data_IF_533476856278
#
_entry.id   IF_533476856278
#
_cell.length_a   1.000
_cell.length_b   1.000
_cell.length_c   1.000
_cell.angle_alpha   90.00
_cell.angle_beta   90.00
_cell.angle_gamma   90.00
#
_symmetry.space_group_name_H-M   'P 1'
#
loop_
_entity.id
_entity.type
_entity.pdbx_description
1 polymer ?
#
# COMPACT_ATOMS: atom_id res chain seq x y z
N UNK A 1 -56.25 8.89 -59.11
CA UNK A 1 -55.03 9.60 -59.04
C UNK A 1 -55.05 9.79 -57.57
N UNK A 2 -55.79 10.58 -57.30
CA UNK A 2 -55.29 10.66 -55.92
C UNK A 2 -55.57 10.14 -54.44
N UNK A 3 -56.40 8.76 -54.75
CA UNK A 3 -56.57 7.81 -53.79
C UNK A 3 -55.57 6.53 -53.83
N UNK A 4 -54.73 6.25 -54.98
CA UNK A 4 -53.03 6.09 -55.65
C UNK A 4 -52.51 6.39 -54.78
N UNK A 5 -52.50 7.32 -54.48
CA UNK A 5 -51.27 8.66 -53.93
C UNK A 5 -51.28 8.56 -52.34
N UNK A 6 -52.46 8.85 -51.99
CA UNK A 6 -52.99 8.06 -50.25
C UNK A 6 -52.34 6.94 -50.04
N UNK A 7 -52.74 5.73 -50.91
CA UNK A 7 -52.37 4.62 -50.13
C UNK A 7 -51.09 4.49 -50.27
N UNK A 8 -50.17 5.05 -51.07
CA UNK A 8 -48.95 4.84 -51.43
C UNK A 8 -48.16 5.58 -50.18
N UNK A 9 -48.75 7.20 -50.03
CA UNK A 9 -47.93 7.81 -48.83
C UNK A 9 -47.97 6.96 -47.40
N UNK A 10 -49.52 6.27 -46.87
CA UNK A 10 -49.81 5.98 -45.87
C UNK A 10 -48.94 4.54 -45.54
N UNK A 11 -48.66 3.73 -46.97
CA UNK A 11 -48.16 2.54 -46.63
C UNK A 11 -46.64 2.98 -46.34
N UNK A 12 -45.65 3.74 -47.43
CA UNK A 12 -44.59 4.40 -46.77
C UNK A 12 -44.11 4.57 -45.71
N UNK A 13 -44.84 5.47 -45.06
CA UNK A 13 -44.93 6.01 -43.35
C UNK A 13 -45.17 4.70 -42.80
N UNK A 14 -45.95 3.84 -42.93
CA UNK A 14 -45.61 2.55 -41.95
C UNK A 14 -44.75 1.78 -42.00
N UNK A 15 -44.03 1.74 -43.63
CA UNK A 15 -42.59 0.34 -43.30
C UNK A 15 -41.99 1.78 -42.61
N UNK A 16 -41.59 2.89 -42.84
CA UNK A 16 -40.44 3.56 -42.56
C UNK A 16 -40.41 3.46 -41.07
N UNK A 17 -41.74 3.67 -40.12
CA UNK A 17 -42.34 3.78 -38.58
C UNK A 17 -41.77 2.79 -37.83
N UNK A 18 -41.71 1.50 -38.48
CA UNK A 18 -41.70 0.11 -38.47
C UNK A 18 -40.04 -0.32 -38.14
N UNK A 19 -39.02 0.30 -38.88
CA UNK A 19 -37.35 0.58 -38.70
C UNK A 19 -37.24 1.73 -37.52
N UNK A 20 -38.05 2.83 -37.63
CA UNK A 20 -37.60 3.87 -36.91
C UNK A 20 -37.84 3.76 -35.09
N UNK A 21 -38.89 2.84 -35.01
CA UNK A 21 -39.35 2.61 -33.65
C UNK A 21 -38.27 1.87 -32.83
N UNK A 22 -37.97 0.36 -33.52
CA UNK A 22 -36.66 -0.10 -33.20
C UNK A 22 -35.11 0.75 -33.20
N UNK A 23 -34.93 1.45 -34.35
CA UNK A 23 -33.99 2.10 -34.12
C UNK A 23 -33.70 3.18 -33.20
N UNK A 24 -34.68 3.71 -32.94
CA UNK A 24 -34.86 4.57 -31.45
C UNK A 24 -34.73 4.29 -29.99
N UNK A 25 -34.95 2.97 -29.95
CA UNK A 25 -35.19 2.17 -28.76
C UNK A 25 -33.53 1.05 -28.40
N UNK A 26 -33.22 1.15 -29.98
CA UNK A 26 -31.86 0.59 -29.59
C UNK A 26 -30.67 1.84 -29.54
N UNK A 27 -30.83 2.98 -29.70
CA UNK A 27 -30.07 4.20 -29.88
C UNK A 27 -30.50 4.41 -28.21
N UNK A 28 -31.54 4.16 -27.50
CA UNK A 28 -31.71 5.00 -25.89
C UNK A 28 -30.97 3.66 -25.41
N UNK A 29 -31.41 2.41 -25.69
CA UNK A 29 -30.31 1.44 -24.78
C UNK A 29 -29.01 1.48 -25.27
N UNK A 30 -28.17 2.21 -26.11
CA UNK A 30 -26.98 1.98 -26.37
C UNK A 30 -26.64 3.11 -25.80
N UNK A 31 -26.85 4.26 -25.43
CA UNK A 31 -26.86 5.67 -24.85
C UNK A 31 -26.73 5.48 -23.09
N UNK A 32 -27.35 4.83 -23.00
CA UNK A 32 -27.63 4.24 -21.57
C UNK A 32 -26.28 3.10 -21.23
N UNK A 33 -26.22 2.46 -22.23
CA UNK A 33 -24.93 1.75 -22.06
C UNK A 33 -23.25 2.25 -21.66
N UNK A 34 -23.91 3.06 -22.81
CA UNK A 34 -22.18 4.20 -22.90
C UNK A 34 -21.94 4.78 -21.66
N UNK A 35 -23.40 5.53 -21.04
CA UNK A 35 -23.52 6.36 -19.76
C UNK A 35 -22.73 5.58 -18.68
N UNK A 36 -23.14 4.44 -18.73
CA UNK A 36 -22.96 3.37 -17.16
C UNK A 36 -21.48 2.90 -17.85
N UNK A 37 -21.09 2.55 -18.75
CA UNK A 37 -19.91 2.27 -19.28
C UNK A 37 -18.91 3.43 -18.59
N UNK A 38 -18.63 4.77 -19.19
CA UNK A 38 -18.17 5.83 -18.95
C UNK A 38 -18.38 6.14 -17.56
N UNK A 39 -19.46 5.81 -17.09
CA UNK A 39 -19.13 6.64 -15.50
C UNK A 39 -18.46 5.19 -14.35
N UNK A 40 -18.45 3.98 -15.35
CA UNK A 40 -17.79 2.77 -14.25
C UNK A 40 -16.10 3.03 -14.82
N UNK A 41 -15.58 3.56 -15.94
CA UNK A 41 -14.70 3.49 -16.54
C UNK A 41 -13.93 5.04 -15.16
N UNK A 42 -14.76 6.00 -14.51
CA UNK A 42 -14.09 7.27 -14.35
C UNK A 42 -14.29 6.59 -13.11
N UNK A 43 -14.67 6.34 -12.41
CA UNK A 43 -14.69 5.55 -10.95
C UNK A 43 -13.68 4.52 -10.47
N UNK A 44 -13.20 3.23 -11.56
CA UNK A 44 -11.68 2.85 -11.79
C UNK A 44 -10.95 3.72 -11.93
N UNK A 45 -10.59 4.46 -12.93
CA UNK A 45 -9.95 5.33 -12.54
C UNK A 45 -9.46 5.93 -11.45
N UNK A 46 -10.34 6.87 -10.91
CA UNK A 46 -10.32 7.70 -9.97
C UNK A 46 -9.61 6.82 -8.51
N UNK A 47 -10.43 5.66 -8.48
CA UNK A 47 -10.58 5.29 -7.26
C UNK A 47 -9.28 3.40 -7.38
N UNK A 48 -9.50 3.30 -8.12
CA UNK A 48 -7.94 1.91 -8.41
C UNK A 48 -6.50 2.47 -8.36
N UNK A 49 -6.96 2.60 -9.78
CA UNK A 49 -6.18 3.41 -10.49
C UNK A 49 -5.17 4.28 -9.91
N UNK A 50 -5.82 5.53 -9.28
CA UNK A 50 -5.24 6.59 -8.44
C UNK A 50 -5.48 6.67 -7.18
N UNK A 51 -5.90 5.57 -7.07
CA UNK A 51 -6.14 5.72 -5.35
C UNK A 51 -6.10 3.83 -4.68
N UNK A 52 -6.22 3.18 -4.54
CA UNK A 52 -6.41 1.76 -4.11
C UNK A 52 -4.77 1.29 -4.44
N UNK A 53 -4.03 1.34 -5.62
CA UNK A 53 -3.25 0.87 -6.60
C UNK A 53 -1.51 2.08 -6.10
N UNK A 54 -2.20 2.87 -5.70
CA UNK A 54 -0.62 4.05 -5.31
C UNK A 54 -0.46 3.82 -4.04
N UNK A 55 -1.42 3.22 -3.15
CA UNK A 55 -1.33 3.50 -1.79
C UNK A 55 -0.62 1.79 -1.75
N UNK A 56 -0.77 1.20 -2.20
CA UNK A 56 -0.52 -0.76 -2.55
C UNK A 56 1.20 -0.33 -2.90
N UNK A 57 1.41 0.19 -3.96
CA UNK A 57 3.05 0.69 -4.39
C UNK A 57 3.55 1.33 -3.72
N UNK A 58 3.28 2.04 -2.88
CA UNK A 58 3.68 2.80 -1.89
C UNK A 58 4.53 2.25 -0.52
N UNK A 59 3.30 1.15 -0.05
CA UNK A 59 3.54 0.10 0.72
C UNK A 59 4.41 -0.80 0.79
N UNK A 60 4.30 -1.47 -0.53
CA UNK A 60 5.34 -2.11 -1.44
C UNK A 60 6.94 -1.48 -1.62
N UNK A 61 6.89 -0.44 -1.97
CA UNK A 61 8.31 0.17 -1.65
C UNK A 61 8.69 0.40 -0.36
N UNK A 62 8.05 0.99 0.46
CA UNK A 62 8.20 1.28 2.13
C UNK A 62 9.24 -0.10 2.48
N UNK A 63 8.35 -1.49 2.27
CA UNK A 63 8.33 -2.60 2.93
C UNK A 63 9.75 -3.39 2.08
N UNK A 64 9.74 -2.44 0.74
CA UNK A 64 11.57 -3.01 -0.35
C UNK A 64 12.34 -2.38 -0.02
N UNK A 65 12.37 -1.43 0.53
CA UNK A 65 13.24 -0.09 1.24
C UNK A 65 13.95 -1.06 3.00
N UNK A 66 12.94 -1.51 3.42
CA UNK A 66 13.10 -1.71 4.44
C UNK A 66 13.56 -3.41 4.55
N UNK A 67 13.08 -4.36 3.47
CA UNK A 67 14.00 -5.52 3.14
C UNK A 67 15.65 -5.14 2.95
N UNK A 68 16.04 -4.29 1.68
CA UNK A 68 17.15 -4.40 1.44
C UNK A 68 17.75 -3.41 2.44
N UNK A 69 17.61 -2.33 3.39
CA UNK A 69 18.01 -1.82 4.47
C UNK A 69 18.87 -3.19 5.54
N UNK A 70 17.59 -4.12 5.81
CA UNK A 70 17.73 -4.99 6.97
C UNK A 70 18.73 -6.06 6.22
N UNK A 71 18.72 -6.11 4.78
CA UNK A 71 20.10 -7.16 4.85
C UNK A 71 21.03 -6.99 4.73
N UNK A 72 21.46 -5.27 4.40
CA UNK A 72 22.79 -4.85 4.66
C UNK A 72 22.74 -4.60 5.91
N UNK A 73 22.03 -4.43 6.71
CA UNK A 73 22.42 -4.54 8.52
C UNK A 73 23.15 -5.68 8.95
N UNK A 74 22.33 -6.57 8.54
CA UNK A 74 22.46 -8.15 8.72
C UNK A 74 24.16 -8.42 8.80
N UNK A 75 24.72 -8.12 7.19
CA UNK A 75 25.49 -8.18 6.18
C UNK A 75 26.47 -7.26 7.14
N UNK A 76 26.53 -6.57 7.67
CA UNK A 76 27.19 -5.33 8.47
C UNK A 76 27.86 -5.99 10.25
N UNK A 77 26.64 -6.48 10.63
CA UNK A 77 26.80 -7.41 11.47
C UNK A 77 27.57 -8.41 11.94
N UNK A 78 27.49 -9.45 10.44
CA UNK A 78 28.12 -10.55 10.37
C UNK A 78 29.81 -10.11 10.03
N UNK A 79 29.71 -9.36 8.98
CA UNK A 79 31.46 -8.81 8.77
C UNK A 79 32.05 -8.62 10.61
N UNK A 80 31.15 -7.55 11.01
CA UNK A 80 31.82 -7.00 12.40
C UNK A 80 32.12 -8.08 13.51
N UNK A 81 31.38 -9.35 13.26
CA UNK A 81 31.35 -10.65 13.83
C UNK A 81 33.07 -11.78 13.69
N UNK A 82 32.78 -11.14 11.85
CA UNK A 82 34.08 -12.13 11.36
C UNK A 82 35.06 -11.45 11.87
N UNK A 83 35.73 -10.23 11.47
CA UNK A 83 36.65 -9.37 12.25
C UNK A 83 37.11 -9.89 13.29
N UNK A 84 36.05 -9.66 14.47
CA UNK A 84 36.71 -9.94 15.99
C UNK A 84 37.07 -11.71 15.95
N UNK A 85 36.79 -12.91 14.91
CA UNK A 85 37.28 -14.14 15.02
C UNK A 85 38.18 -14.43 14.19
N UNK A 86 38.49 -13.34 13.16
CA UNK A 86 39.78 -13.65 12.19
C UNK A 86 40.58 -12.47 12.08
N UNK A 87 40.07 -11.65 12.41
CA UNK A 87 41.09 -10.22 11.93
C UNK A 87 41.20 -9.66 10.81
N UNK A 88 39.78 -9.98 10.12
CA UNK A 88 39.75 -9.29 8.59
C UNK A 88 39.61 -7.81 8.60
N UNK A 89 40.08 -7.01 8.17
CA UNK A 89 40.15 -5.75 7.82
C UNK A 89 38.74 -5.44 7.16
N UNK A 90 37.67 -4.55 7.82
CA UNK A 90 36.66 -4.11 7.30
C UNK A 90 37.11 -2.82 6.55
N UNK A 91 36.72 -2.33 5.19
CA UNK A 91 36.47 -1.13 4.44
C UNK A 91 35.77 -0.28 5.11
N UNK A 92 36.14 1.02 5.06
CA UNK A 92 35.07 1.94 5.55
C UNK A 92 34.12 1.89 4.89
N UNK A 93 33.61 1.41 3.97
CA UNK A 93 32.53 1.17 2.85
C UNK A 93 31.59 0.12 3.00
N UNK A 94 32.12 -0.72 4.15
CA UNK A 94 31.11 -1.69 4.55
C UNK A 94 30.65 -0.93 5.63
N UNK A 95 30.67 -0.23 6.44
CA UNK A 95 29.40 0.44 7.57
C UNK A 95 29.22 1.72 6.93
N UNK A 96 29.38 2.30 5.73
CA UNK A 96 29.39 3.18 4.74
C UNK A 96 27.43 3.88 4.79
N UNK A 97 27.20 4.76 5.37
CA UNK A 97 25.59 5.35 6.36
C UNK A 97 24.60 5.57 4.38
N UNK A 98 25.74 6.12 3.79
CA UNK A 98 25.54 6.25 2.44
C UNK A 98 24.76 5.10 1.60
N UNK A 99 24.76 3.76 1.89
CA UNK A 99 24.42 2.42 1.09
C UNK A 99 22.68 2.53 2.01
N UNK A 100 22.22 2.74 2.77
CA UNK A 100 21.14 2.90 3.08
C UNK A 100 20.14 3.40 2.09
N UNK A 101 19.14 3.28 1.95
CA UNK A 101 18.26 3.41 0.97
C UNK A 101 17.19 4.30 1.60
N UNK A 102 16.42 6.09 1.29
CA UNK A 102 16.11 6.14 2.56
C UNK A 102 14.18 6.93 1.50
N UNK A 103 13.57 6.34 2.22
CA UNK A 103 12.33 7.13 1.99
C UNK A 103 11.73 8.54 1.21
N UNK A 104 11.43 8.59 0.15
CA UNK A 104 11.48 9.94 -0.05
C UNK A 104 10.22 10.86 0.34
N UNK A 105 10.22 11.63 1.13
CA UNK A 105 9.54 12.38 1.98
C UNK A 105 7.91 13.12 1.36
N UNK A 106 8.19 13.24 -0.12
CA UNK A 106 7.40 13.36 -1.38
C UNK A 106 6.07 12.82 -1.25
N UNK A 107 6.60 11.17 -1.12
CA UNK A 107 6.14 10.23 -1.39
C UNK A 107 4.50 10.22 -0.33
N UNK A 108 4.92 10.62 0.88
CA UNK A 108 3.64 10.79 1.90
C UNK A 108 2.72 11.37 1.92
N UNK A 109 2.97 12.80 1.31
CA UNK A 109 2.17 13.94 1.46
C UNK A 109 1.56 14.17 -0.06
N UNK A 110 1.55 12.67 -1.18
CA UNK A 110 0.80 12.59 -2.03
C UNK A 110 -0.60 11.57 -2.48
N UNK A 111 -0.73 10.75 -0.61
CA UNK A 111 -0.70 9.67 -0.36
C UNK A 111 -2.60 9.99 -0.85
N UNK A 112 -3.54 9.19 -1.87
CA UNK A 112 -4.91 9.11 -1.55
C UNK A 112 -5.95 8.76 -0.93
N UNK A 113 -5.30 9.37 0.82
CA UNK A 113 -6.33 8.54 1.74
C UNK A 113 -7.49 8.78 1.65
N UNK A 114 -8.29 10.13 1.38
CA UNK A 114 -9.79 10.41 0.90
C UNK A 114 -10.21 9.43 0.03
N UNK A 115 -9.79 8.82 -0.88
CA UNK A 115 -10.09 8.20 -1.88
C UNK A 115 -10.48 6.62 -1.27
N UNK A 116 -9.65 6.48 -0.79
CA UNK A 116 -9.53 5.06 0.14
C UNK A 116 -10.62 5.14 1.05
N UNK A 117 -10.49 6.37 1.88
CA UNK A 117 -11.94 6.80 2.92
C UNK A 117 -12.76 6.98 2.41
N UNK A 118 -13.42 7.36 1.05
CA UNK A 118 -14.62 7.27 0.20
C UNK A 118 -15.44 5.50 -0.01
N UNK A 119 -14.16 4.75 -0.17
CA UNK A 119 -14.80 3.34 -0.24
C UNK A 119 -14.75 2.63 1.13
N UNK A 120 -14.10 2.82 2.05
CA UNK A 120 -14.19 2.33 3.19
C UNK A 120 -15.01 2.77 4.28
N UNK A 121 -15.37 4.05 4.18
CA UNK A 121 -16.46 4.72 5.43
C UNK A 121 -14.81 5.56 6.41
N UNK A 122 -15.64 5.36 7.11
CA UNK A 122 -15.19 6.18 8.56
C UNK A 122 -13.94 5.09 9.45
N UNK A 123 -14.63 3.89 9.28
CA UNK A 123 -14.16 2.20 9.94
C UNK A 123 -12.66 1.78 9.24
N UNK A 124 -12.52 2.82 7.71
CA UNK A 124 -11.40 2.55 6.72
C UNK A 124 -10.44 3.10 7.04
N UNK A 125 -10.49 4.29 8.27
CA UNK A 125 -9.07 4.73 8.87
C UNK A 125 -7.74 3.82 9.45
N UNK A 126 -7.97 2.73 9.55
CA UNK A 126 -7.36 1.87 10.32
C UNK A 126 -6.25 1.59 8.89
N UNK A 127 -6.53 1.64 8.07
CA UNK A 127 -5.55 1.68 6.35
C UNK A 127 -4.94 2.73 6.61
N UNK A 128 -5.34 3.68 6.51
CA UNK A 128 -4.12 4.75 6.81
C UNK A 128 -3.20 4.90 7.86
N UNK A 129 -3.71 4.84 8.86
CA UNK A 129 -2.83 4.76 9.89
C UNK A 129 -1.77 3.51 10.16
N UNK A 130 -2.89 2.71 9.88
CA UNK A 130 -1.24 1.31 9.69
C UNK A 130 -0.17 1.45 8.27
N UNK A 131 -0.68 2.37 7.51
CA UNK A 131 0.47 2.76 6.35
C UNK A 131 1.03 3.63 7.30
N UNK A 132 0.53 4.81 7.87
CA UNK A 132 1.70 5.58 8.46
C UNK A 132 2.66 4.45 9.15
N UNK A 133 2.04 3.55 10.29
CA UNK A 133 2.95 2.76 11.14
C UNK A 133 3.91 2.75 10.55
N UNK A 134 3.41 2.05 9.55
CA UNK A 134 4.77 1.70 8.59
C UNK A 134 5.75 2.57 8.11
N UNK A 135 5.41 3.83 7.87
CA UNK A 135 6.36 4.41 7.27
C UNK A 135 7.15 5.10 8.22
N UNK A 136 6.23 5.10 9.59
CA UNK A 136 7.45 5.77 10.76
C UNK A 136 8.70 4.50 10.76
N UNK A 137 7.91 2.87 11.24
CA UNK A 137 8.53 2.02 11.38
C UNK A 137 9.96 1.53 10.34
N UNK A 138 9.81 2.21 9.03
CA UNK A 138 10.89 2.05 7.78
C UNK A 138 11.98 3.73 8.00
N UNK A 139 11.54 4.18 8.84
CA UNK A 139 12.16 5.78 9.11
C UNK A 139 13.48 5.36 10.39
N UNK A 140 12.73 5.03 11.02
CA UNK A 140 12.83 4.73 12.44
C UNK A 140 13.93 3.33 12.36
N UNK A 141 13.94 2.25 11.92
CA UNK A 141 15.10 1.47 11.16
C UNK A 141 16.07 2.02 10.48
N UNK A 142 15.46 2.69 9.54
CA UNK A 142 16.70 3.04 8.68
C UNK A 142 17.60 4.14 9.48
N UNK A 143 16.95 5.12 10.07
CA UNK A 143 17.55 6.08 11.13
C UNK A 143 18.76 5.42 12.14
N UNK A 144 18.42 4.20 12.46
CA UNK A 144 19.08 3.44 13.91
C UNK A 144 20.07 2.36 12.72
N UNK A 145 20.03 2.00 11.74
CA UNK A 145 20.72 1.65 10.75
C UNK A 145 22.29 2.35 10.21
N UNK A 146 21.77 3.62 10.14
CA UNK A 146 22.63 4.57 10.03
C UNK A 146 23.17 5.17 10.46
N UNK A 147 23.11 5.63 12.27
CA UNK A 147 23.05 6.49 13.20
C UNK A 147 23.55 5.74 14.32
N UNK A 148 23.09 5.01 14.54
CA UNK A 148 23.16 3.80 15.31
C UNK A 148 24.87 2.82 15.07
N UNK A 149 23.83 1.90 14.58
CA UNK A 149 24.61 0.67 13.95
C UNK A 149 26.16 0.99 13.33
N UNK A 150 26.06 1.89 12.20
CA UNK A 150 27.19 2.19 11.22
C UNK A 150 28.20 3.18 12.49
N UNK A 151 27.49 4.00 13.90
CA UNK A 151 28.58 4.91 13.90
C UNK A 151 29.44 3.49 15.33
N UNK A 152 28.23 3.03 15.87
CA UNK A 152 29.03 2.25 16.61
C UNK A 152 29.86 0.96 15.82
N UNK A 153 30.02 0.72 15.13
CA UNK A 153 30.90 -0.39 13.80
C UNK A 153 32.48 0.61 13.83
N UNK A 154 31.99 2.15 13.41
CA UNK A 154 32.90 2.62 12.86
C UNK A 154 33.84 2.99 14.92
N UNK A 155 33.36 3.54 15.03
CA UNK A 155 34.01 3.97 16.74
C UNK A 155 34.66 2.21 17.48
N UNK A 156 33.82 1.16 16.76
CA UNK A 156 34.80 0.26 17.01
C UNK A 156 35.93 -0.12 16.31
N UNK A 157 35.98 -0.14 15.01
CA UNK A 157 36.50 -0.26 13.91
C UNK A 157 37.95 0.61 14.21
N UNK A 158 37.59 1.78 14.01
CA UNK A 158 38.59 2.91 13.83
C UNK A 158 38.86 3.60 15.52
N UNK A 159 38.56 3.42 16.01
CA UNK A 159 38.06 4.50 17.47
C UNK A 159 39.20 3.99 18.57
N UNK A 160 39.52 2.69 18.81
CA UNK A 160 39.60 1.88 20.08
C UNK A 160 38.98 2.14 21.46
N UNK A 161 37.84 3.41 21.12
CA UNK A 161 36.98 3.65 21.77
C UNK A 161 36.06 3.35 22.77
N UNK A 162 35.23 1.87 22.32
CA UNK A 162 34.68 0.97 23.07
C UNK A 162 34.27 -0.33 24.03
N UNK A 163 34.69 -0.25 25.07
CA UNK A 163 35.08 -1.10 26.16
C UNK A 163 34.19 -2.14 26.44
N UNK A 164 32.78 -2.05 25.37
CA UNK A 164 32.01 -3.15 25.58
C UNK A 164 32.86 -4.23 25.19
N UNK A 165 32.20 -5.72 25.43
CA UNK A 165 32.55 -6.41 24.67
C UNK A 165 32.12 -7.00 23.18
N UNK A 166 32.35 -6.75 22.21
CA UNK A 166 31.85 -6.93 20.82
C UNK A 166 30.64 -7.92 20.65
N UNK A 167 30.91 -8.96 21.40
CA UNK A 167 30.09 -10.00 21.21
C UNK A 167 28.50 -9.11 22.24
N UNK A 168 28.66 -8.26 23.18
CA UNK A 168 27.44 -7.68 23.70
C UNK A 168 26.68 -7.06 22.81
N UNK A 169 27.42 -5.96 22.07
CA UNK A 169 27.37 -5.45 21.10
C UNK A 169 25.95 -6.44 20.24
N UNK A 170 27.12 -6.93 19.12
CA UNK A 170 26.36 -7.82 18.39
C UNK A 170 24.92 -8.12 19.06
N UNK A 171 24.52 -9.11 19.71
CA UNK A 171 23.67 -9.85 20.27
C UNK A 171 22.47 -8.27 20.54
N UNK A 172 23.03 -7.68 21.33
CA UNK A 172 21.57 -6.42 21.43
C UNK A 172 21.61 -5.74 19.79
N UNK A 173 22.25 -5.40 18.90
CA UNK A 173 22.05 -4.71 17.66
C UNK A 173 21.46 -5.65 16.69
N UNK A 174 21.55 -7.03 17.29
CA UNK A 174 20.85 -8.75 15.92
C UNK A 174 19.31 -8.39 16.76
N UNK A 175 19.38 -8.10 18.10
CA UNK A 175 18.09 -7.97 18.81
C UNK A 175 17.11 -6.94 18.59
N UNK A 176 17.62 -6.24 18.14
CA UNK A 176 16.83 -4.82 17.51
C UNK A 176 16.38 -5.48 16.30
N UNK A 177 17.29 -5.14 15.56
CA UNK A 177 17.05 -5.67 14.08
C UNK A 177 16.01 -6.69 13.78
N UNK A 178 16.12 -7.69 14.81
CA UNK A 178 15.05 -8.50 14.50
C UNK A 178 13.71 -8.32 14.99
N UNK A 179 13.96 -7.34 16.01
CA UNK A 179 12.75 -6.66 16.10
C UNK A 179 11.79 -5.89 15.33
N UNK A 180 12.71 -4.83 14.30
CA UNK A 180 12.17 -4.74 13.52
C UNK A 180 11.63 -4.98 12.73
N UNK A 181 12.32 -6.61 11.88
CA UNK A 181 11.84 -7.23 10.89
C UNK A 181 10.64 -7.71 11.29
N UNK A 182 10.68 -8.46 12.80
CA UNK A 182 8.75 -9.27 13.57
C UNK A 182 7.82 -7.79 13.25
N UNK A 183 8.01 -6.79 13.58
CA UNK A 183 7.31 -5.36 13.65
C UNK A 183 6.76 -5.29 12.19
N UNK A 184 7.69 -5.99 10.99
CA UNK A 184 7.39 -4.94 9.74
C UNK A 184 6.52 -6.16 9.12
N UNK A 185 6.95 -7.38 9.46
CA UNK A 185 5.45 -8.46 8.89
C UNK A 185 4.11 -8.41 8.35
N UNK A 186 3.62 -7.72 9.79
CA UNK A 186 2.37 -7.46 9.84
C UNK A 186 1.56 -6.70 8.92
N UNK A 187 2.74 -5.76 8.06
CA UNK A 187 2.24 -5.18 7.30
C UNK A 187 1.77 -5.42 5.88
N UNK A 188 2.22 -6.74 5.32
CA UNK A 188 1.40 -7.61 4.12
C UNK A 188 0.25 -7.95 4.48
N UNK A 189 -0.43 -8.20 5.71
CA UNK A 189 -1.73 -7.83 5.65
C UNK A 189 -2.56 -7.20 5.08
N UNK A 190 -1.69 -5.68 4.85
CA UNK A 190 -2.57 -4.55 4.52
C UNK A 190 -2.68 -4.74 3.17
N UNK A 191 -1.48 -4.88 2.01
CA UNK A 191 -1.26 -5.65 0.52
C UNK A 191 -2.60 -6.30 0.54
N UNK A 192 -2.32 -7.04 1.13
CA UNK A 192 -3.39 -8.18 0.43
C UNK A 192 -5.32 -7.61 0.69
N UNK A 193 -5.37 -7.21 1.94
CA UNK A 193 -6.63 -6.21 1.90
C UNK A 193 -6.94 -5.34 1.08
N UNK A 194 -6.23 -4.38 0.44
CA UNK A 194 -5.99 -3.23 -0.49
C UNK A 194 -6.83 -3.89 -1.69
N UNK A 195 -5.69 -5.49 -2.13
CA UNK A 195 -5.67 -6.01 -3.31
C UNK A 195 -7.16 -6.71 -3.30
N UNK A 196 -7.73 -6.78 -2.08
CA UNK A 196 -8.91 -7.79 -1.98
C UNK A 196 -10.29 -6.42 -2.32
N UNK A 197 -10.29 -5.33 -1.38
CA UNK A 197 -11.13 -3.89 -1.91
C UNK A 197 -10.74 -3.65 -3.31
N UNK A 198 -9.09 -3.87 -4.32
CA UNK A 198 -9.20 -3.36 -5.27
C UNK A 198 -9.83 -4.03 -6.84
N UNK A 199 -9.97 -5.13 -6.17
CA UNK A 199 -10.68 -6.74 -7.11
C UNK A 199 -11.97 -6.18 -6.89
N UNK A 200 -12.86 -5.93 -5.33
CA UNK A 200 -14.06 -5.73 -5.88
C UNK A 200 -14.50 -4.62 -6.65
N UNK A 201 -14.02 -4.14 -6.61
CA UNK A 201 -13.39 -2.10 -7.15
C UNK A 201 -14.01 -2.32 -9.27
N UNK A 202 -13.08 -3.69 -8.91
CA UNK A 202 -12.53 -3.86 -10.47
C UNK A 202 -13.77 -4.80 -10.95
N UNK A 203 -14.31 -5.76 -10.44
CA UNK A 203 -15.45 -6.81 -10.86
C UNK A 203 -16.25 -6.45 -10.81
N UNK A 204 -17.30 -5.29 -10.05
CA UNK A 204 -18.39 -4.92 -10.49
C UNK A 204 -18.54 -3.72 -10.92
N UNK A 205 -19.58 -3.67 -11.78
CA UNK A 205 -19.74 -2.34 -12.10
C UNK A 205 -20.29 -1.04 -11.72
N UNK A 206 -19.60 -0.31 -11.00
CA UNK A 206 -19.83 0.63 -10.25
C UNK A 206 -20.66 1.74 -11.27
N UNK A 207 -21.42 2.59 -10.41
CA UNK A 207 -21.75 3.78 -10.66
C UNK A 207 -21.88 4.87 -9.47
N UNK A 208 -21.60 6.16 -9.01
CA UNK A 208 -21.30 7.14 -8.18
C UNK A 208 -22.73 6.70 -7.14
N UNK A 209 -23.70 6.12 -7.32
CA UNK A 209 -24.52 5.84 -6.45
C UNK A 209 -24.34 4.74 -5.76
N UNK A 210 -23.86 3.87 -6.44
CA UNK A 210 -23.24 2.37 -5.50
C UNK A 210 -22.36 2.83 -4.74
N UNK A 211 -21.28 3.46 -5.06
CA UNK A 211 -20.30 4.07 -4.65
C UNK A 211 -20.25 4.83 -3.17
N UNK A 212 -21.52 5.37 -2.59
CA UNK A 212 -22.16 6.12 -2.03
C UNK A 212 -22.18 4.89 -0.85
N UNK A 213 -22.99 3.83 -1.01
CA UNK A 213 -22.97 2.53 -0.31
C UNK A 213 -22.28 1.28 -0.49
N UNK A 214 -20.56 1.55 -0.88
CA UNK A 214 -19.83 0.52 -0.93
C UNK A 214 -19.06 0.15 -0.13
N UNK A 215 -18.77 1.11 1.35
CA UNK A 215 -18.77 0.64 2.30
C UNK A 215 -19.50 -0.01 2.97
N UNK A 216 -20.57 -0.05 2.59
CA UNK A 216 -21.45 -0.97 3.33
C UNK A 216 -21.83 -2.66 3.33
N UNK A 217 -20.91 -2.65 1.91
CA UNK A 217 -20.80 -4.01 2.05
C UNK A 217 -19.90 -4.63 2.46
N UNK A 218 -20.39 -6.63 2.87
CA UNK A 218 -20.08 -7.57 3.85
C UNK A 218 -19.01 -7.40 3.37
N UNK A 219 -18.14 -7.77 2.42
CA UNK A 219 -16.73 -7.98 2.23
C UNK A 219 -15.87 -6.63 2.34
N UNK A 220 -16.56 -5.66 2.07
CA UNK A 220 -15.69 -4.59 3.01
C UNK A 220 -15.91 -4.34 4.20
N UNK A 221 -16.37 -4.51 4.95
CA UNK A 221 -16.79 -4.82 6.71
C UNK A 221 -15.90 -5.73 7.54
N UNK A 222 -15.94 -6.72 6.52
CA UNK A 222 -15.01 -8.14 6.79
C UNK A 222 -13.51 -7.50 6.56
N UNK A 223 -12.99 -7.07 5.22
CA UNK A 223 -11.62 -6.52 5.22
C UNK A 223 -11.25 -5.94 6.11
N UNK A 224 -12.22 -4.82 6.34
CA UNK A 224 -11.23 -3.74 7.81
C UNK A 224 -11.54 -4.61 9.26
N UNK A 225 -12.52 -5.38 9.28
CA UNK A 225 -12.73 -6.49 10.36
C UNK A 225 -11.08 -7.12 10.86
N UNK A 226 -10.60 -7.94 9.44
CA UNK A 226 -9.55 -8.51 9.58
C UNK A 226 -8.52 -7.77 10.26
N UNK A 227 -8.18 -6.48 9.25
CA UNK A 227 -7.06 -5.69 9.48
C UNK A 227 -7.32 -5.34 10.85
N UNK A 228 -8.47 -5.05 11.24
CA UNK A 228 -8.33 -4.62 13.12
C UNK A 228 -7.93 -5.90 13.83
N UNK A 229 -8.54 -7.18 13.52
CA UNK A 229 -7.96 -7.90 14.33
C UNK A 229 -6.73 -8.54 14.47
N UNK A 230 -6.00 -8.43 13.04
CA UNK A 230 -4.89 -8.78 12.61
C UNK A 230 -3.55 -7.93 13.50
N UNK A 231 -3.86 -6.43 13.71
CA UNK A 231 -3.09 -5.43 14.98
C UNK A 231 -3.28 -5.32 16.19
N UNK A 232 -5.05 -5.43 16.21
CA UNK A 232 -5.06 -5.80 17.65
C UNK A 232 -5.16 -7.03 18.43
N UNK A 233 -4.34 -8.08 17.88
CA UNK A 233 -3.28 -9.12 18.23
C UNK A 233 -2.37 -9.43 18.67
N UNK A 234 -1.95 -8.34 18.08
CA UNK A 234 -0.57 -8.75 18.27
C UNK A 234 0.32 -7.46 18.89
N UNK A 235 -0.38 -6.59 19.22
CA UNK A 235 -0.05 -5.06 20.29
C UNK A 235 -0.10 -6.08 21.43
N UNK A 236 -1.01 -6.74 21.86
CA UNK A 236 -0.76 -7.70 23.30
C UNK A 236 0.74 -8.73 22.95
N UNK A 237 1.16 -8.73 21.95
CA UNK A 237 1.54 -10.38 21.92
C UNK A 237 3.09 -9.86 22.06
N UNK A 238 3.45 -8.52 22.14
CA UNK A 238 4.60 -7.88 21.67
C UNK A 238 5.32 -7.85 22.95
N UNK A 239 6.65 -8.13 23.00
CA UNK A 239 7.48 -7.75 23.97
C UNK A 239 6.75 -6.36 25.23
N UNK A 240 6.84 -6.60 26.13
CA UNK A 240 6.47 -4.96 27.16
C UNK A 240 7.61 -4.36 26.91
N UNK A 241 8.04 -3.61 26.14
CA UNK A 241 9.20 -2.71 26.29
C UNK A 241 8.29 -0.74 26.51
N UNK A 242 7.92 -1.45 27.72
CA UNK A 242 7.58 -0.06 28.51
C UNK A 242 8.94 0.55 28.61
N UNK A 243 9.43 1.57 27.73
CA UNK A 243 10.92 2.49 27.89
C UNK A 243 10.20 3.96 27.13
N UNK A 244 9.67 4.82 28.22
CA UNK A 244 9.48 6.07 27.93
C UNK A 244 10.69 6.58 28.05
N UNK A 245 11.07 7.00 26.84
CA UNK A 245 12.61 7.89 26.42
C UNK A 245 12.15 9.49 26.56
N UNK A 246 11.70 9.86 28.11
CA UNK A 246 12.18 11.47 28.42
C UNK A 246 13.56 11.79 28.82
#
# INVERSE_FOLDING_TARGET
>A
MKERLLVFLGNWSAEVVKYLIPAFFAYLFWRRQYLVQRENEQIVKRYLEHGIDILIERIEHALGIFRENFAHSLRILKIFKEKQATGIKLSSDDYSPLRFLRMKQESLYSLPFYKLFSLTGEDGRIFYEQAQHLFILVEESTNFYEYDLCIAIKEFVEGDKIRAAATEIFDEYLKRIENFNSRSEKFYALIGELQKIAYILETNAMSYKLLIDFHDRKEIKESIGRIKAHFDQRDNDGPGTNNPLT
#
